data_IF_741812181034
#
_entry.id   IF_741812181034
#
_cell.length_a   1.000
_cell.length_b   1.000
_cell.length_c   1.000
_cell.angle_alpha   90.00
_cell.angle_beta   90.00
_cell.angle_gamma   90.00
#
_symmetry.space_group_name_H-M   'P 1'
#
loop_
_entity.id
_entity.type
_entity.pdbx_description
1 polymer ?
#
# COMPACT_ATOMS: atom_id res chain seq x y z
N UNK A 1 7.27 -7.03 13.24
CA UNK A 1 6.10 -7.99 13.93
C UNK A 1 5.92 -7.62 14.81
N UNK A 2 4.81 -7.29 14.56
CA UNK A 2 3.88 -6.40 16.36
C UNK A 2 3.49 -7.56 17.04
N UNK A 3 3.38 -7.24 18.43
CA UNK A 3 3.46 -8.25 19.59
C UNK A 3 2.30 -8.00 20.10
N UNK A 4 1.08 -8.88 20.60
CA UNK A 4 0.14 -8.53 21.36
C UNK A 4 -0.26 -9.27 22.64
N UNK A 5 0.10 -8.22 23.58
CA UNK A 5 -0.20 -8.86 24.81
C UNK A 5 -1.09 -8.47 25.92
N UNK A 6 -1.52 -9.78 26.70
CA UNK A 6 -2.54 -9.86 27.77
C UNK A 6 -2.14 -8.65 28.70
N UNK A 7 -3.36 -7.27 28.77
CA UNK A 7 -3.05 -6.79 30.09
C UNK A 7 -2.73 -7.74 31.50
N UNK A 8 -3.70 -9.07 31.78
CA UNK A 8 -4.35 -9.50 32.97
C UNK A 8 -2.80 -11.04 32.94
N UNK A 9 -2.85 -11.74 32.30
CA UNK A 9 -1.78 -13.06 32.32
C UNK A 9 -0.16 -12.47 31.87
N UNK A 10 -0.62 -11.34 30.89
CA UNK A 10 1.04 -10.95 30.22
C UNK A 10 1.34 -11.86 29.36
N UNK A 11 0.46 -13.15 28.74
CA UNK A 11 0.69 -13.87 27.31
C UNK A 11 0.92 -12.90 26.33
N UNK A 12 1.95 -13.68 25.61
CA UNK A 12 2.05 -12.91 24.36
C UNK A 12 1.69 -13.61 23.10
N UNK A 13 1.40 -13.05 21.94
CA UNK A 13 1.37 -13.62 20.71
C UNK A 13 1.51 -12.41 19.82
N UNK A 14 2.07 -13.41 18.86
CA UNK A 14 2.72 -12.95 17.80
C UNK A 14 1.85 -12.48 16.20
N UNK A 15 0.48 -12.62 16.64
CA UNK A 15 -0.30 -11.79 15.51
C UNK A 15 -1.64 -11.58 16.11
N UNK A 16 -2.52 -10.46 15.66
CA UNK A 16 -3.51 -9.85 16.24
C UNK A 16 -4.78 -11.47 16.42
N UNK A 17 -4.83 -11.35 17.66
CA UNK A 17 -6.43 -12.22 18.50
C UNK A 17 -7.00 -11.19 18.64
N UNK A 18 -8.25 -11.33 18.99
CA UNK A 18 -9.86 -9.80 19.49
C UNK A 18 -9.41 -10.07 21.06
N UNK A 19 -9.35 -11.06 21.50
CA UNK A 19 -9.49 -11.26 23.18
C UNK A 19 -8.21 -12.55 23.18
N UNK A 20 -7.67 -12.50 25.08
CA UNK A 20 -7.04 -13.57 25.16
C UNK A 20 -7.55 -14.58 25.23
N UNK A 21 -7.28 -15.38 25.00
CA UNK A 21 -8.27 -16.68 25.34
C UNK A 21 -8.50 -17.19 26.42
N UNK A 22 -7.94 -17.25 27.52
CA UNK A 22 -7.55 -17.43 28.61
C UNK A 22 -8.31 -16.14 29.95
N UNK A 23 -8.44 -14.70 28.93
CA UNK A 23 -8.48 -13.60 30.67
C UNK A 23 -9.62 -13.09 29.71
N UNK A 24 -9.97 -13.47 28.68
CA UNK A 24 -11.65 -12.77 27.14
C UNK A 24 -11.33 -11.43 27.91
N UNK A 25 -9.83 -10.70 27.97
CA UNK A 25 -9.93 -9.29 27.98
C UNK A 25 -8.83 -9.06 26.17
N UNK A 26 -9.42 -7.89 26.48
CA UNK A 26 -8.91 -6.97 24.64
C UNK A 26 -7.07 -7.22 25.01
N UNK A 27 -6.63 -7.57 23.75
CA UNK A 27 -5.26 -7.55 23.55
C UNK A 27 -4.22 -6.12 23.47
N UNK A 28 -3.47 -5.79 24.39
CA UNK A 28 -2.53 -4.40 23.96
C UNK A 28 -1.11 -4.79 23.06
N UNK A 29 -1.53 -3.91 21.81
CA UNK A 29 -0.03 -4.16 20.74
C UNK A 29 0.57 -3.74 21.47
N UNK A 30 1.76 -3.88 20.90
CA UNK A 30 3.40 -3.55 21.61
C UNK A 30 3.69 -3.54 20.14
N UNK A 31 4.90 -2.14 20.08
CA UNK A 31 5.59 -1.99 18.90
C UNK A 31 7.03 -1.80 19.16
N UNK A 32 7.60 -1.86 18.39
CA UNK A 32 8.96 -2.14 18.49
C UNK A 32 9.70 -0.87 17.30
N UNK A 33 10.88 -0.95 17.19
CA UNK A 33 11.93 0.17 16.79
C UNK A 33 13.23 -0.64 16.71
N UNK A 34 13.52 -1.07 17.62
CA UNK A 34 15.11 -1.75 17.26
C UNK A 34 15.01 -3.31 17.78
N UNK A 35 15.82 -3.89 16.48
CA UNK A 35 15.86 -5.75 16.52
C UNK A 35 17.31 -6.01 16.74
N UNK A 36 17.82 -6.81 17.99
CA UNK A 36 19.27 -7.54 17.83
C UNK A 36 19.08 -8.82 17.39
N UNK A 37 20.19 -8.90 16.55
CA UNK A 37 20.25 -10.20 15.89
C UNK A 37 21.02 -11.03 16.74
N UNK A 38 20.26 -12.35 17.46
CA UNK A 38 20.42 -13.54 18.08
C UNK A 38 20.92 -14.57 17.24
N UNK A 39 20.67 -15.05 16.24
CA UNK A 39 20.97 -15.90 15.32
C UNK A 39 21.06 -15.39 14.13
N UNK A 40 22.01 -16.26 13.43
CA UNK A 40 21.74 -16.35 11.71
C UNK A 40 22.26 -17.65 11.40
N UNK A 41 21.00 -17.93 10.73
CA UNK A 41 21.62 -19.50 9.77
C UNK A 41 21.28 -18.82 8.21
N UNK A 42 22.33 -19.50 7.69
CA UNK A 42 22.06 -19.76 6.06
C UNK A 42 21.55 -20.80 5.16
N UNK A 43 20.77 -20.52 4.70
CA UNK A 43 20.01 -21.32 3.90
C UNK A 43 20.36 -21.82 2.44
N UNK A 44 20.64 -22.95 1.78
CA UNK A 44 20.56 -23.38 0.33
C UNK A 44 19.59 -23.21 0.19
N UNK A 45 18.73 -24.06 0.45
CA UNK A 45 17.21 -24.71 -0.16
C UNK A 45 16.41 -23.72 -0.48
N UNK A 46 16.05 -23.32 -2.05
CA UNK A 46 15.10 -22.57 -1.91
C UNK A 46 13.64 -22.80 -1.36
N UNK A 47 12.51 -21.65 -0.89
CA UNK A 47 11.69 -21.96 -0.68
C UNK A 47 10.49 -21.03 -1.39
N UNK A 48 9.36 -21.16 -1.52
CA UNK A 48 7.86 -21.05 -2.40
C UNK A 48 8.45 -18.90 -2.80
N UNK A 49 8.42 -18.75 -1.17
CA UNK A 49 8.24 -16.81 -1.44
C UNK A 49 10.52 -16.64 -1.39
N UNK A 50 11.26 -17.41 -0.95
CA UNK A 50 12.37 -16.88 -1.42
C UNK A 50 13.16 -18.04 -2.35
N UNK A 51 13.01 -17.98 -3.33
CA UNK A 51 13.58 -18.67 -4.47
C UNK A 51 14.96 -18.45 -4.87
N UNK A 52 15.61 -17.41 -4.60
CA UNK A 52 17.01 -16.83 -4.76
C UNK A 52 17.87 -17.58 -3.28
N UNK A 53 19.01 -18.18 -3.59
CA UNK A 53 20.03 -19.04 -2.54
C UNK A 53 21.50 -18.25 -3.27
N UNK A 54 22.12 -18.46 -2.20
CA UNK A 54 21.76 -18.63 -0.48
C UNK A 54 21.00 -17.20 -0.22
N UNK A 55 20.41 -17.46 1.12
CA UNK A 55 19.76 -16.48 1.74
C UNK A 55 20.06 -16.62 3.55
N UNK A 56 19.52 -16.10 4.32
CA UNK A 56 19.80 -16.01 5.77
C UNK A 56 18.80 -16.08 6.74
N UNK A 57 18.54 -16.76 7.18
CA UNK A 57 17.06 -16.59 8.47
C UNK A 57 17.76 -16.17 9.72
N UNK A 58 17.45 -15.03 10.18
CA UNK A 58 17.80 -14.43 11.56
C UNK A 58 16.97 -14.48 12.31
N UNK A 59 16.91 -14.44 13.53
CA UNK A 59 16.22 -14.39 14.53
C UNK A 59 16.62 -12.65 15.45
N UNK A 60 15.64 -12.51 15.22
CA UNK A 60 15.74 -11.21 15.70
C UNK A 60 15.31 -11.04 17.67
N UNK A 61 15.62 -10.37 18.09
CA UNK A 61 15.27 -9.80 19.66
C UNK A 61 14.92 -8.38 19.89
N UNK A 62 13.54 -8.09 20.02
CA UNK A 62 13.76 -6.74 19.99
C UNK A 62 13.29 -6.14 21.42
N UNK A 63 13.31 -4.76 21.46
CA UNK A 63 13.75 -4.15 23.13
C UNK A 63 12.97 -4.69 24.10
N UNK A 64 11.92 -5.11 23.97
CA UNK A 64 10.95 -5.96 24.75
C UNK A 64 11.11 -6.98 24.86
N UNK A 65 12.49 -7.71 24.81
CA UNK A 65 12.75 -8.88 25.00
C UNK A 65 12.28 -10.19 24.00
N UNK A 66 11.33 -9.75 22.93
CA UNK A 66 10.60 -10.95 21.76
C UNK A 66 10.96 -10.91 20.77
N UNK A 67 11.23 -12.32 20.81
CA UNK A 67 12.23 -13.37 19.49
C UNK A 67 10.95 -12.88 18.23
N UNK A 68 11.50 -12.80 16.67
CA UNK A 68 10.91 -13.33 15.68
C UNK A 68 11.72 -13.44 14.65
N UNK A 69 11.11 -14.26 13.57
CA UNK A 69 11.93 -14.72 12.19
C UNK A 69 11.68 -13.71 11.35
N UNK A 70 13.32 -13.54 10.31
CA UNK A 70 12.86 -12.40 9.51
C UNK A 70 13.83 -12.85 8.27
N UNK A 71 13.64 -13.41 7.14
CA UNK A 71 14.78 -13.28 6.23
C UNK A 71 15.11 -12.47 5.51
N UNK A 72 16.90 -12.57 5.43
CA UNK A 72 17.46 -11.82 4.58
C UNK A 72 18.34 -12.06 3.66
N UNK A 73 18.69 -11.27 2.48
CA UNK A 73 19.91 -11.43 1.65
C UNK A 73 21.23 -11.21 2.16
N UNK A 74 21.35 -10.48 2.99
CA UNK A 74 22.51 -10.32 3.80
C UNK A 74 22.81 -11.27 4.89
N UNK A 75 24.02 -11.70 5.00
CA UNK A 75 24.71 -11.82 6.46
C UNK A 75 24.94 -11.02 7.62
N UNK A 76 23.62 -10.57 8.28
CA UNK A 76 24.09 -9.72 9.65
C UNK A 76 25.41 -10.64 10.39
N UNK A 77 25.56 -9.84 11.27
CA UNK A 77 26.42 -10.17 12.42
C UNK A 77 25.55 -10.54 13.84
N UNK A 78 25.82 -11.66 14.83
CA UNK A 78 25.34 -11.59 15.68
C UNK A 78 25.56 -10.39 16.37
N UNK A 79 24.99 -9.59 17.28
CA UNK A 79 24.85 -8.69 18.04
C UNK A 79 24.30 -7.11 17.63
N UNK A 80 24.49 -7.72 15.92
CA UNK A 80 24.00 -6.71 15.13
C UNK A 80 22.91 -5.76 15.49
N UNK A 81 22.35 -4.64 15.38
CA UNK A 81 21.08 -3.76 15.24
C UNK A 81 20.93 -3.41 14.36
N UNK A 82 19.55 -3.50 13.82
CA UNK A 82 18.55 -3.76 12.77
C UNK A 82 17.79 -2.29 13.40
N UNK A 83 17.95 -1.60 12.31
CA UNK A 83 16.89 -0.06 12.58
C UNK A 83 15.95 0.22 11.72
N UNK A 84 14.80 0.66 11.82
CA UNK A 84 13.81 1.01 10.39
C UNK A 84 14.70 2.47 9.79
N UNK A 85 15.00 1.89 8.54
CA UNK A 85 15.69 3.25 7.77
C UNK A 85 14.62 4.38 7.60
N UNK A 86 15.44 5.17 7.38
CA UNK A 86 14.35 6.54 7.27
C UNK A 86 14.64 7.15 5.69
N UNK A 87 13.95 7.47 4.50
CA UNK A 87 14.62 7.95 3.08
C UNK A 87 15.48 8.88 3.34
N UNK A 88 16.05 9.37 2.58
CA UNK A 88 16.90 10.24 2.66
C UNK A 88 16.26 11.14 1.69
N UNK A 89 15.55 10.53 0.55
CA UNK A 89 14.89 11.98 -0.21
C UNK A 89 13.17 11.21 0.14
N UNK A 90 12.32 11.56 0.50
CA UNK A 90 11.07 10.90 0.58
C UNK A 90 10.10 10.93 -1.05
N UNK A 91 10.58 11.53 -1.83
CA UNK A 91 9.89 11.60 -3.47
C UNK A 91 10.50 10.41 -4.05
N UNK A 92 11.66 10.45 -3.84
CA UNK A 92 12.47 9.32 -4.64
C UNK A 92 12.43 7.90 -4.12
N UNK A 93 11.69 7.52 -2.34
CA UNK A 93 11.95 6.44 -1.76
C UNK A 93 10.65 5.61 -2.05
N UNK A 94 10.85 4.64 -2.46
CA UNK A 94 9.54 3.19 -2.09
C UNK A 94 10.13 2.42 -0.60
N UNK A 95 9.07 2.03 0.11
CA UNK A 95 9.02 1.75 1.20
C UNK A 95 8.05 0.14 0.88
N UNK A 96 8.89 -1.04 0.82
CA UNK A 96 8.52 -2.41 0.78
C UNK A 96 8.21 -3.04 1.90
N UNK A 97 6.93 -3.75 2.24
CA UNK A 97 7.00 -4.34 3.71
C UNK A 97 5.74 -5.59 3.54
N UNK A 98 6.20 -6.90 4.28
CA UNK A 98 5.72 -8.26 4.15
C UNK A 98 4.39 -8.09 5.01
N UNK A 99 2.95 -8.29 4.40
CA UNK A 99 1.83 -9.00 5.37
C UNK A 99 1.70 -10.28 6.03
N UNK A 100 2.27 -10.56 6.73
CA UNK A 100 2.40 -11.65 7.93
C UNK A 100 0.81 -12.31 8.50
N UNK A 101 0.04 -10.98 8.80
CA UNK A 101 -1.35 -11.96 9.14
C UNK A 101 -2.81 -10.94 8.71
N UNK A 102 -2.03 -9.39 9.15
CA UNK A 102 -2.98 -8.16 8.75
C UNK A 102 -2.35 -7.12 8.10
N UNK A 103 -2.84 -6.48 7.44
CA UNK A 103 -2.14 -5.06 6.46
C UNK A 103 -2.28 -4.19 7.76
N UNK A 104 -2.98 -4.20 9.00
CA UNK A 104 -2.19 -2.99 10.06
C UNK A 104 -1.00 -2.60 10.25
N UNK A 105 -0.11 -4.09 10.61
CA UNK A 105 1.58 -3.38 10.51
C UNK A 105 2.52 -3.13 9.53
N UNK A 106 1.96 -3.74 7.98
CA UNK A 106 2.23 -2.94 7.06
C UNK A 106 2.72 -1.53 6.98
N UNK A 107 1.20 -1.33 7.08
CA UNK A 107 0.51 0.06 7.42
C UNK A 107 1.56 0.92 7.60
N UNK A 108 1.28 0.74 9.17
CA UNK A 108 2.11 1.19 10.17
C UNK A 108 3.41 1.56 9.79
N UNK A 109 4.37 0.38 9.37
CA UNK A 109 5.66 0.45 9.15
C UNK A 109 5.97 1.52 8.06
N UNK A 110 4.92 1.21 7.16
CA UNK A 110 5.55 2.24 5.91
C UNK A 110 4.99 3.64 6.82
N UNK A 111 4.32 4.24 7.13
CA UNK A 111 4.06 5.21 7.90
C UNK A 111 4.84 6.08 8.63
N UNK A 112 5.33 5.16 9.01
CA UNK A 112 6.84 5.27 10.17
C UNK A 112 7.78 5.51 9.24
N UNK A 113 8.81 4.91 8.63
CA UNK A 113 9.65 5.33 7.51
C UNK A 113 9.61 6.18 6.87
N UNK A 114 8.10 7.08 6.23
CA UNK A 114 7.98 8.31 5.81
C UNK A 114 7.66 9.55 6.56
N UNK A 115 7.45 9.03 7.83
CA UNK A 115 7.21 10.13 9.03
C UNK A 115 5.98 11.01 8.69
N UNK A 116 5.38 10.01 8.18
CA UNK A 116 3.63 10.29 8.37
C UNK A 116 2.93 10.72 9.39
N UNK A 117 2.41 12.01 9.87
CA UNK A 117 1.99 12.50 11.03
C UNK A 117 1.09 12.69 10.90
N UNK A 118 -0.03 12.08 11.15
CA UNK A 118 -1.99 12.96 10.95
C UNK A 118 -2.31 13.69 11.90
N UNK A 119 -3.22 14.69 12.30
CA UNK A 119 -3.65 15.82 13.07
C UNK A 119 -5.06 15.28 12.85
N UNK A 120 -5.69 15.16 14.14
CA UNK A 120 -7.48 14.78 14.00
C UNK A 120 -8.44 15.79 13.38
N UNK A 121 -7.78 16.88 13.17
CA UNK A 121 -8.94 17.88 12.20
C UNK A 121 -8.58 17.55 10.58
N UNK A 122 -7.43 16.73 10.44
CA UNK A 122 -7.17 16.52 9.11
C UNK A 122 -8.35 16.34 7.63
N UNK A 123 -8.84 16.92 6.70
CA UNK A 123 -9.43 16.84 6.17
C UNK A 123 -8.72 15.87 5.04
N UNK A 124 -8.97 14.00 4.79
CA UNK A 124 -8.28 13.05 4.52
C UNK A 124 -9.14 12.37 3.38
N UNK A 125 -8.61 12.40 1.64
CA UNK A 125 -8.98 11.85 0.38
C UNK A 125 -8.46 10.84 0.56
N UNK A 126 -9.30 9.42 0.29
CA UNK A 126 -9.28 8.25 0.10
C UNK A 126 -9.37 7.75 -1.70
N UNK A 127 -8.06 7.56 -2.30
CA UNK A 127 -8.59 7.19 -3.52
C UNK A 127 -8.41 5.31 -3.81
N UNK A 128 -9.24 4.47 -3.58
CA UNK A 128 -9.35 2.91 -3.49
C UNK A 128 -9.42 2.61 -5.15
N UNK A 129 -8.73 1.68 -6.17
CA UNK A 129 -8.66 0.98 -7.17
C UNK A 129 -10.49 0.44 -7.29
N UNK A 130 -11.84 1.28 -7.74
CA UNK A 130 -13.06 1.01 -8.15
C UNK A 130 -12.73 0.32 -9.98
N UNK A 131 -12.06 -0.29 -10.40
CA UNK A 131 -12.31 -0.62 -12.35
C UNK A 131 -13.41 -1.61 -12.46
N UNK A 132 -14.03 -2.69 -11.87
CA UNK A 132 -14.81 -3.23 -12.25
C UNK A 132 -16.13 -3.63 -11.27
N UNK A 133 -17.39 -4.16 -11.82
CA UNK A 133 -18.09 -4.42 -10.93
C UNK A 133 -17.93 -5.93 -10.87
N UNK A 134 -16.78 -6.42 -9.67
CA UNK A 134 -16.31 -7.75 -9.67
C UNK A 134 -16.34 -7.98 -8.50
N UNK A 135 -16.52 -9.37 -7.75
CA UNK A 135 -16.39 -9.21 -6.15
C UNK A 135 -14.92 -9.75 -5.58
N UNK A 136 -14.42 -9.50 -4.30
CA UNK A 136 -12.69 -9.59 -3.56
C UNK A 136 -12.13 -10.70 -4.36
N UNK A 137 -12.93 -11.43 -4.46
CA UNK A 137 -11.57 -12.81 -4.45
C UNK A 137 -11.20 -12.92 -6.87
N UNK A 138 -11.69 -11.81 -7.09
CA UNK A 138 -11.56 -11.14 -8.62
C UNK A 138 -9.97 -10.25 -8.18
N UNK A 139 -10.07 -9.94 -7.35
CA UNK A 139 -8.60 -8.95 -7.28
C UNK A 139 -7.94 -7.87 -8.28
N UNK A 140 -9.62 -7.38 -8.84
CA UNK A 140 -9.18 -6.12 -9.80
C UNK A 140 -9.38 -4.96 -9.19
N UNK A 141 -10.34 -4.67 -7.94
CA UNK A 141 -9.91 -3.73 -7.10
C UNK A 141 -9.63 -3.74 -5.63
N UNK A 142 -9.20 -2.81 -5.34
CA UNK A 142 -8.75 -2.34 -3.71
C UNK A 142 -9.46 -3.23 -3.21
N UNK A 143 -8.95 -4.33 -2.02
CA UNK A 143 -9.87 -5.48 -1.33
C UNK A 143 -10.55 -4.47 0.00
N UNK A 144 -11.55 -4.77 0.40
CA UNK A 144 -12.46 -4.31 1.32
C UNK A 144 -11.32 -4.85 2.79
N UNK A 145 -10.63 -5.47 3.16
CA UNK A 145 -9.97 -5.89 3.87
C UNK A 145 -8.90 -4.92 3.71
N UNK A 146 -7.97 -4.43 2.93
CA UNK A 146 -7.07 -3.46 3.04
C UNK A 146 -7.69 -1.57 2.88
N UNK A 147 -8.97 -1.29 2.65
CA UNK A 147 -9.25 -0.06 2.87
C UNK A 147 -9.63 -0.39 4.57
N UNK A 148 -10.30 -1.29 4.61
CA UNK A 148 -10.33 -0.71 6.51
C UNK A 148 -9.46 -1.21 7.51
N UNK A 149 -8.43 -1.65 6.85
CA UNK A 149 -7.23 -1.60 7.63
C UNK A 149 -6.13 -0.18 7.58
N UNK A 150 -6.65 0.30 6.50
CA UNK A 150 -6.20 2.00 6.45
C UNK A 150 -6.94 2.93 6.97
N UNK A 151 -8.37 2.18 7.58
CA UNK A 151 -9.30 3.38 8.09
C UNK A 151 -9.13 3.06 9.83
N UNK A 152 -9.04 1.96 10.07
CA UNK A 152 -8.71 1.19 11.25
C UNK A 152 -7.49 2.23 11.43
N UNK A 153 -6.17 2.10 11.16
CA UNK A 153 -4.70 2.50 11.24
C UNK A 153 -5.24 4.39 11.42
N UNK A 154 -5.82 4.99 10.05
CA UNK A 154 -6.14 6.36 10.40
C UNK A 154 -7.01 6.98 11.84
N UNK A 155 -8.02 6.10 12.48
CA UNK A 155 -8.47 6.02 13.47
C UNK A 155 -8.14 6.18 14.36
N UNK A 156 -5.95 5.64 14.86
CA UNK A 156 -5.84 5.81 16.06
C UNK A 156 -4.84 7.15 15.55
N UNK A 157 -4.85 7.94 15.09
CA UNK A 157 -4.57 9.13 14.75
C UNK A 157 -5.27 9.91 15.20
N UNK A 158 -6.45 10.01 15.80
CA UNK A 158 -8.32 10.26 16.25
C UNK A 158 -8.67 10.94 15.27
N UNK A 159 -7.98 10.46 14.17
CA UNK A 159 -9.75 11.15 13.01
C UNK A 159 -10.86 10.95 12.55
N UNK A 160 -11.92 11.51 12.61
CA UNK A 160 -13.53 11.03 12.79
C UNK A 160 -13.80 10.60 11.24
N UNK A 161 -14.70 9.97 11.22
CA UNK A 161 -15.13 9.62 9.96
C UNK A 161 -15.81 10.75 8.90
N UNK A 162 -16.00 11.74 9.62
CA UNK A 162 -16.43 13.18 8.66
C UNK A 162 -15.21 13.97 7.89
N UNK A 163 -14.30 13.73 8.67
CA UNK A 163 -13.32 14.21 7.98
C UNK A 163 -12.42 13.43 6.89
N UNK A 164 -13.12 12.18 6.92
CA UNK A 164 -12.29 11.02 5.53
C UNK A 164 -13.44 11.08 4.73
N UNK A 165 -12.81 11.09 3.16
CA UNK A 165 -13.78 10.65 2.07
C UNK A 165 -13.03 9.79 1.43
N UNK A 166 -14.29 8.69 0.76
CA UNK A 166 -13.46 7.85 -0.31
C UNK A 166 -14.00 8.58 -1.36
N UNK A 167 -12.74 8.64 -2.38
CA UNK A 167 -12.63 8.98 -4.21
C UNK A 167 -13.17 8.05 -5.07
N UNK A 168 -14.27 7.81 -6.10
CA UNK A 168 -13.80 7.29 -7.05
C UNK A 168 -15.13 7.96 -8.00
N UNK A 169 -14.74 7.46 -9.80
CA UNK A 169 -15.51 7.92 -10.86
C UNK A 169 -15.47 6.56 -11.63
N UNK A 170 -16.42 6.37 -12.62
CA UNK A 170 -16.85 5.18 -13.21
C UNK A 170 -16.30 5.86 -14.55
N UNK A 171 -14.95 5.16 -15.50
CA UNK A 171 -14.73 5.46 -16.70
C UNK A 171 -15.29 4.85 -17.69
N UNK A 172 -16.48 3.17 -17.55
CA UNK A 172 -16.97 2.92 -18.43
C UNK A 172 -18.53 3.19 -18.62
N UNK A 173 -19.36 1.95 -18.56
CA UNK A 173 -21.07 2.36 -18.56
C UNK A 173 -21.77 1.59 -17.66
N UNK A 174 -20.62 1.10 -16.69
CA UNK A 174 -21.09 0.23 -15.40
C UNK A 174 -21.35 1.23 -14.13
N UNK A 175 -22.44 1.47 -13.84
CA UNK A 175 -22.78 2.36 -12.81
C UNK A 175 -21.54 2.54 -11.56
N UNK A 176 -20.96 3.56 -10.85
CA UNK A 176 -20.25 3.49 -9.84
C UNK A 176 -20.53 3.12 -9.22
N UNK A 177 -21.79 2.82 -8.76
CA UNK A 177 -22.64 2.30 -7.02
C UNK A 177 -22.64 0.76 -7.26
N UNK A 178 -22.83 0.25 -8.87
CA UNK A 178 -22.87 -1.43 -8.89
C UNK A 178 -21.40 -1.84 -8.22
N UNK A 179 -20.28 -1.01 -9.09
CA UNK A 179 -19.20 -1.02 -8.75
C UNK A 179 -18.75 -1.35 -7.07
N UNK A 180 -19.38 -0.45 -6.75
CA UNK A 180 -19.00 -0.01 -4.92
C UNK A 180 -19.53 -1.70 -4.13
N UNK A 181 -20.57 -1.67 -4.50
CA UNK A 181 -21.76 -2.73 -3.73
C UNK A 181 -20.91 -3.88 -3.78
N UNK A 182 -20.23 -4.71 -5.53
CA UNK A 182 -19.89 -5.94 -5.68
C UNK A 182 -18.23 -6.20 -5.18
N UNK A 183 -17.50 -5.08 -5.35
CA UNK A 183 -16.57 -5.17 -4.56
C UNK A 183 -16.54 -4.92 -2.87
N UNK A 184 -17.77 -4.50 -2.89
CA UNK A 184 -17.91 -4.60 -0.76
C UNK A 184 -17.18 -3.52 -0.10
N UNK A 185 -16.92 -2.30 -0.77
CA UNK A 185 -16.52 -1.24 -0.58
C UNK A 185 -17.21 -0.39 0.18
N UNK A 186 -18.50 -0.29 -0.35
CA UNK A 186 -19.53 0.27 0.10
C UNK A 186 -19.53 -0.38 0.85
N UNK A 187 -19.97 -1.35 1.51
CA UNK A 187 -19.85 -2.15 2.97
C UNK A 187 -19.12 -1.52 4.14
N UNK A 188 -17.28 -1.67 3.55
CA UNK A 188 -16.52 -1.10 4.25
C UNK A 188 -17.20 0.65 4.59
N UNK A 189 -17.12 1.18 3.56
CA UNK A 189 -17.92 2.76 3.97
C UNK A 189 -19.00 3.07 4.87
N UNK A 190 -20.32 2.02 4.80
CA UNK A 190 -21.25 1.74 5.72
C UNK A 190 -21.03 1.83 7.11
N UNK A 191 -20.48 0.45 7.43
CA UNK A 191 -19.68 0.02 8.75
C UNK A 191 -19.29 1.02 9.28
N UNK A 192 -17.91 1.83 8.79
CA UNK A 192 -17.06 2.83 8.71
C UNK A 192 -17.81 4.15 9.03
N UNK A 193 -19.24 4.21 8.92
CA UNK A 193 -19.75 5.44 8.92
C UNK A 193 -18.76 6.39 8.16
N UNK A 194 -18.23 6.04 7.25
CA UNK A 194 -17.67 7.03 5.84
C UNK A 194 -18.17 7.37 4.98
N UNK A 195 -18.05 8.66 4.28
CA UNK A 195 -19.03 8.86 3.02
C UNK A 195 -17.61 8.91 1.91
N UNK A 196 -18.68 8.14 0.60
CA UNK A 196 -18.02 7.73 -0.68
C UNK A 196 -18.76 9.20 -1.16
N UNK A 197 -18.21 9.63 -2.43
CA UNK A 197 -18.17 10.83 -3.28
C UNK A 197 -17.98 10.61 -4.81
N UNK A 198 -18.82 10.45 -5.51
CA UNK A 198 -18.67 10.10 -7.12
C UNK A 198 -17.90 11.24 -7.21
N UNK A 199 -16.65 11.30 -7.60
CA UNK A 199 -16.15 12.54 -8.38
C UNK A 199 -16.33 12.90 -9.99
N UNK A 200 -17.46 12.23 -10.80
CA UNK A 200 -17.83 12.73 -11.86
C UNK A 200 -19.39 13.85 -11.54
N UNK A 201 -19.11 13.77 -10.01
CA UNK A 201 -20.31 15.03 -9.51
C UNK A 201 -19.82 16.39 -9.36
N UNK A 202 -18.08 16.39 -8.89
CA UNK A 202 -17.18 17.46 -8.75
C UNK A 202 -17.32 18.74 -10.16
N UNK A 203 -16.97 19.93 -9.09
CA UNK A 203 -16.50 21.05 -9.98
C UNK A 203 -14.94 20.32 -10.55
N UNK A 204 -14.56 20.41 -12.08
CA UNK A 204 -13.75 20.68 -12.23
C UNK A 204 -12.50 21.57 -12.37
N UNK A 205 -11.23 22.16 -11.96
CA UNK A 205 -10.35 23.00 -12.21
C UNK A 205 -9.62 22.55 -13.54
N UNK A 206 -9.75 23.40 -14.34
CA UNK A 206 -8.65 23.21 -15.48
C UNK A 206 -7.25 23.54 -14.97
N UNK A 207 -5.94 22.95 -15.35
CA UNK A 207 -4.64 23.60 -15.37
C UNK A 207 -3.91 22.50 -16.50
N UNK A 208 -3.47 23.81 -16.95
CA UNK A 208 -2.62 23.11 -18.42
C UNK A 208 -3.28 22.59 -19.29
N UNK A 209 -4.89 22.44 -19.67
CA UNK A 209 -5.12 22.13 -20.28
C UNK A 209 -5.68 20.41 -20.06
N UNK A 210 -5.40 19.81 -18.59
CA UNK A 210 -6.33 18.93 -17.56
C UNK A 210 -7.13 19.31 -16.82
N UNK A 211 -8.52 18.65 -17.00
CA UNK A 211 -9.55 19.34 -15.78
C UNK A 211 -9.56 17.80 -14.36
N UNK A 212 -8.91 18.67 -13.73
CA UNK A 212 -8.57 17.81 -11.94
C UNK A 212 -9.57 18.65 -11.31
N UNK A 213 -10.37 17.15 -10.57
CA UNK A 213 -11.35 17.30 -9.37
C UNK A 213 -10.64 18.10 -8.27
N UNK A 214 -11.80 19.71 -8.03
CA UNK A 214 -11.34 20.50 -7.47
C UNK A 214 -10.82 19.96 -5.64
N UNK A 215 -11.93 19.05 -5.30
CA UNK A 215 -11.69 18.57 -3.80
C UNK A 215 -10.34 18.61 -3.47
N UNK A 216 -9.65 17.73 -4.94
CA UNK A 216 -8.10 17.72 -4.25
C UNK A 216 -7.35 18.47 -3.90
N UNK A 217 -7.86 19.90 -4.01
CA UNK A 217 -6.87 20.94 -3.66
C UNK A 217 -7.39 21.62 -2.33
N UNK A 218 -8.22 21.23 -1.72
CA UNK A 218 -9.01 21.23 -0.59
C UNK A 218 -8.48 20.38 0.46
N UNK A 219 -8.53 19.44 0.12
CA UNK A 219 -7.79 18.44 1.47
C UNK A 219 -6.11 18.52 1.93
N UNK A 220 -6.10 18.16 3.28
CA UNK A 220 -4.96 18.19 3.94
C UNK A 220 -3.98 17.03 3.75
N UNK A 221 -4.76 15.94 3.42
CA UNK A 221 -3.58 14.63 2.92
C UNK A 221 -4.63 13.80 2.18
N UNK A 222 -3.51 13.22 0.76
CA UNK A 222 -4.42 12.56 -0.10
C UNK A 222 -3.29 10.70 -0.01
N UNK A 223 -4.77 9.90 0.37
CA UNK A 223 -3.60 8.36 0.24
C UNK A 223 -4.52 7.96 -1.39
N UNK A 224 -3.79 7.31 -2.17
CA UNK A 224 -3.88 6.25 -3.06
C UNK A 224 -3.46 5.45 -3.06
N UNK A 225 -4.81 4.19 -3.55
CA UNK A 225 -5.22 3.14 -2.64
C UNK A 225 -5.07 2.11 -3.96
N UNK A 226 -3.91 1.77 -4.54
CA UNK A 226 -4.28 0.70 -5.64
C UNK A 226 -4.07 -0.19 -5.31
N UNK A 227 -4.30 -1.99 -5.74
CA UNK A 227 -4.02 -2.67 -6.12
C UNK A 227 -3.27 -2.91 -7.24
N UNK A 228 -1.93 -3.51 -7.36
CA UNK A 228 -0.87 -3.70 -8.19
C UNK A 228 -1.57 -4.93 -8.51
N UNK A 229 -1.05 -5.01 -10.33
CA UNK A 229 -1.24 -6.33 -10.91
C UNK A 229 0.40 -6.24 -12.27
N UNK A 230 0.09 -6.77 -13.21
CA UNK A 230 1.24 -7.07 -13.91
C UNK A 230 0.92 -6.58 -14.92
N UNK A 231 -0.19 -6.10 -15.82
CA UNK A 231 -1.26 -5.37 -16.31
C UNK A 231 -0.29 -4.18 -16.66
N UNK A 232 -0.75 -3.60 -15.55
CA UNK A 232 -0.81 -1.88 -15.56
C UNK A 232 0.00 -1.49 -14.58
N UNK A 233 0.29 0.21 -15.14
CA UNK A 233 0.88 1.09 -13.43
C UNK A 233 0.03 1.37 -12.64
N UNK A 234 -0.28 0.53 -11.62
CA UNK A 234 -1.88 0.60 -10.76
C UNK A 234 -1.95 2.19 -9.83
N UNK A 235 -0.53 1.90 -9.89
CA UNK A 235 -0.45 3.36 -8.98
C UNK A 235 -0.66 4.38 -9.96
N UNK A 236 0.22 4.80 -10.66
CA UNK A 236 0.05 6.09 -11.26
C UNK A 236 -1.60 6.30 -12.67
N UNK A 237 -1.88 4.94 -12.86
CA UNK A 237 -3.64 4.62 -13.43
C UNK A 237 -4.76 5.45 -12.82
N UNK A 238 -4.57 4.51 -11.41
CA UNK A 238 -5.65 5.05 -10.28
C UNK A 238 -5.45 6.66 -10.25
N UNK A 239 -4.55 7.65 -10.36
CA UNK A 239 -4.80 9.02 -10.38
C UNK A 239 -5.62 9.08 -11.58
N UNK A 240 -6.03 8.50 -12.64
CA UNK A 240 -6.64 8.99 -13.83
C UNK A 240 -8.21 9.68 -13.46
N UNK A 241 -8.44 8.80 -12.25
CA UNK A 241 -9.44 8.90 -11.79
C UNK A 241 -9.86 10.28 -11.41
N UNK A 242 -9.13 10.98 -10.85
CA UNK A 242 -9.35 12.55 -10.29
C UNK A 242 -9.55 13.59 -11.64
N UNK A 243 -9.06 12.82 -13.18
CA UNK A 243 -9.43 13.36 -14.49
C UNK A 243 -10.79 13.23 -14.91
N UNK A 244 -11.45 14.44 -14.99
CA UNK A 244 -12.93 14.84 -15.70
C UNK A 244 -12.95 13.48 -16.75
N UNK A 245 -14.06 12.49 -17.19
CA UNK A 245 -14.08 11.59 -18.02
C UNK A 245 -13.75 11.82 -18.91
N UNK A 246 -14.69 12.87 -19.47
CA UNK A 246 -14.63 13.27 -21.18
C UNK A 246 -13.07 13.98 -21.35
N UNK A 247 -12.50 14.48 -20.53
CA UNK A 247 -10.94 15.22 -20.53
C UNK A 247 -10.25 14.24 -20.93
N UNK A 248 -10.51 13.08 -19.69
CA UNK A 248 -9.60 12.40 -19.76
C UNK A 248 -9.41 11.02 -21.18
N UNK A 249 -10.44 11.18 -21.61
CA UNK A 249 -10.95 10.16 -22.82
C UNK A 249 -10.46 10.70 -24.14
N UNK A 250 -10.49 12.02 -24.02
CA UNK A 250 -9.95 13.17 -24.73
C UNK A 250 -8.38 13.25 -25.32
N UNK A 251 -7.76 13.42 -24.00
CA UNK A 251 -6.18 13.27 -23.63
C UNK A 251 -5.55 11.36 -24.26
N UNK A 252 -6.81 10.84 -23.92
CA UNK A 252 -6.34 9.24 -23.73
C UNK A 252 -6.01 9.00 -25.47
N UNK A 253 -6.87 9.41 -26.41
CA UNK A 253 -6.92 9.49 -28.07
C UNK A 253 -5.83 10.17 -28.68
N UNK A 254 -5.34 11.17 -27.82
CA UNK A 254 -4.12 11.95 -28.71
C UNK A 254 -2.80 12.18 -28.37
N UNK A 255 -2.86 11.44 -27.28
CA UNK A 255 -1.68 11.49 -26.14
C UNK A 255 -1.47 9.39 -25.86
N UNK A 256 -0.11 9.59 -25.57
CA UNK A 256 0.27 8.23 -24.75
C UNK A 256 -0.21 8.32 -23.00
N UNK A 257 -0.68 7.32 -22.67
CA UNK A 257 -0.62 7.68 -21.09
C UNK A 257 0.48 8.19 -20.12
N UNK A 258 1.50 8.03 -20.71
CA UNK A 258 2.80 8.38 -20.37
C UNK A 258 2.68 9.83 -20.52
N UNK A 259 2.76 10.19 -21.00
CA UNK A 259 2.13 11.85 -21.34
C UNK A 259 1.04 12.60 -20.29
N UNK A 260 -0.26 11.71 -20.48
CA UNK A 260 -1.20 12.47 -20.32
C UNK A 260 -0.87 12.43 -18.41
N UNK A 261 0.16 11.20 -17.78
CA UNK A 261 0.26 11.09 -16.68
C UNK A 261 1.13 11.81 -16.53
N UNK A 262 2.26 12.17 -16.93
CA UNK A 262 3.60 13.87 -16.20
C UNK A 262 2.56 15.24 -16.47
N UNK A 263 1.42 14.99 -16.93
CA UNK A 263 0.64 16.35 -17.16
C UNK A 263 -0.17 16.00 -16.07
N UNK A 264 -0.61 15.16 -15.57
CA UNK A 264 -1.18 15.51 -14.61
C UNK A 264 -0.60 15.47 -13.24
N UNK A 265 0.58 14.75 -13.04
CA UNK A 265 1.43 14.80 -11.93
C UNK A 265 2.23 16.11 -11.64
N UNK A 266 2.40 16.99 -12.53
CA UNK A 266 2.65 18.22 -12.66
C UNK A 266 1.97 18.77 -12.06
N UNK A 267 0.57 18.70 -12.28
CA UNK A 267 -0.61 19.89 -11.72
C UNK A 267 -1.03 19.53 -10.14
N UNK A 268 -0.84 17.77 -9.53
CA UNK A 268 -1.34 17.50 -8.68
C UNK A 268 -0.66 17.87 -7.57
N UNK A 269 -1.12 17.94 -6.13
CA UNK A 269 -1.04 18.17 -4.75
C UNK A 269 0.29 17.10 -4.60
N UNK A 270 0.66 16.67 -3.41
CA UNK A 270 1.68 16.00 -3.10
C UNK A 270 0.34 14.76 -2.71
N UNK A 271 0.30 13.44 -2.97
CA UNK A 271 -0.23 12.30 -3.13
C UNK A 271 0.72 11.52 -2.50
N UNK A 272 0.16 10.48 -0.76
CA UNK A 272 1.01 9.17 -0.82
C UNK A 272 0.51 7.91 -1.58
N UNK A 273 1.37 6.97 -1.86
CA UNK A 273 0.26 5.83 -2.37
C UNK A 273 0.98 4.93 -0.94
N UNK A 274 -0.51 4.41 -1.08
CA UNK A 274 -0.03 2.97 -0.25
C UNK A 274 -0.44 2.09 -0.89
N UNK A 275 0.07 1.09 -1.62
CA UNK A 275 -0.53 0.04 -2.87
C UNK A 275 -0.30 -1.26 -2.19
N UNK A 276 -1.88 -2.09 -2.35
CA UNK A 276 -2.04 -3.19 -1.98
C UNK A 276 -1.31 -4.22 -2.87
N UNK A 277 -0.60 -5.11 -2.61
CA UNK A 277 0.45 -6.54 -3.71
C UNK A 277 0.30 -7.75 -2.87
N UNK A 278 -0.47 -7.98 -2.27
CA UNK A 278 -1.32 -9.16 -1.06
C UNK A 278 -1.56 -10.33 -2.36
N UNK A 279 -2.52 -10.21 -3.05
CA UNK A 279 -2.86 -11.15 -4.75
C UNK A 279 -2.94 -9.81 -5.52
N UNK A 280 -1.92 -10.57 -6.61
CA UNK A 280 -1.61 -9.61 -7.67
C UNK A 280 -2.19 -10.87 -9.41
N UNK A 281 -2.90 -9.86 -10.04
CA UNK A 281 -3.13 -11.02 -11.17
C UNK A 281 -1.81 -10.67 -12.65
N UNK A 282 -1.89 -11.58 -12.93
CA UNK A 282 -0.72 -11.85 -13.96
C UNK A 282 -1.30 -11.31 -15.20
N UNK A 283 -0.98 -10.97 -16.16
CA UNK A 283 -1.60 -10.56 -17.57
C UNK A 283 -2.46 -11.86 -18.17
N UNK A 284 -2.44 -13.26 -18.02
CA UNK A 284 -3.57 -13.64 -17.91
C UNK A 284 -4.58 -14.15 -16.86
N UNK A 285 -4.77 -12.88 -15.51
CA UNK A 285 -5.42 -13.14 -15.13
C UNK A 285 -5.58 -14.27 -13.65
N UNK A 286 -4.19 -14.76 -13.56
CA UNK A 286 -4.10 -15.62 -13.32
C UNK A 286 -3.93 -15.02 -11.41
N UNK A 287 -3.96 -15.36 -10.36
CA UNK A 287 -3.57 -14.82 -9.32
C UNK A 287 -2.74 -15.60 -8.65
N UNK A 288 -1.62 -14.35 -8.18
CA UNK A 288 -0.70 -15.04 -7.62
C UNK A 288 -0.34 -14.16 -5.95
N UNK A 289 -0.08 -14.67 -5.21
CA UNK A 289 0.31 -14.32 -3.62
C UNK A 289 1.66 -13.74 -3.47
N UNK A 290 1.95 -12.69 -3.06
CA UNK A 290 2.90 -11.73 -2.84
C UNK A 290 3.28 -11.52 -1.54
N UNK A 291 2.31 -10.46 -0.72
CA UNK A 291 1.68 -10.60 0.63
C UNK A 291 2.66 -9.45 0.85
N UNK A 292 2.61 -8.64 -0.16
CA UNK A 292 3.40 -6.90 -0.08
C UNK A 292 2.28 -6.39 0.34
N UNK A 293 2.82 -5.20 0.89
CA UNK A 293 2.09 -3.68 0.75
C UNK A 293 3.45 -2.80 0.25
N UNK A 294 3.19 -2.04 -0.58
CA UNK A 294 4.38 -0.98 -1.12
C UNK A 294 3.61 0.88 -0.28
N UNK A 295 5.04 1.53 -0.19
CA UNK A 295 4.54 2.70 0.12
C UNK A 295 5.57 4.06 -0.54
N UNK A 296 4.64 4.74 -1.15
CA UNK A 296 5.83 6.36 -1.74
C UNK A 296 4.71 7.22 -2.37
N UNK A 297 5.61 8.37 -1.94
CA UNK A 297 5.16 9.32 -2.43
C UNK A 297 5.02 9.30 -4.01
N UNK A 298 6.11 8.99 -5.09
CA UNK A 298 5.90 9.14 -6.04
C UNK A 298 5.48 7.56 -6.93
N UNK A 299 4.11 7.57 -7.02
CA UNK A 299 3.68 6.16 -7.82
C UNK A 299 4.64 5.74 -8.65
N UNK A 300 4.65 6.29 -9.60
CA UNK A 300 5.80 5.61 -11.17
C UNK A 300 7.05 4.99 -10.24
N UNK A 301 7.97 5.41 -8.94
CA UNK A 301 8.84 4.79 -8.40
C UNK A 301 8.19 2.97 -8.20
N UNK A 302 7.19 3.58 -6.94
CA UNK A 302 6.14 2.59 -6.59
C UNK A 302 5.91 1.29 -7.44
N UNK A 303 5.18 1.62 -8.95
CA UNK A 303 4.90 1.23 -9.83
C UNK A 303 6.30 0.29 -10.78
N UNK A 304 7.42 0.75 -10.51
CA UNK A 304 8.57 0.10 -11.23
C UNK A 304 9.55 -0.66 -10.06
N UNK A 305 9.46 -0.17 -8.88
CA UNK A 305 10.28 -1.31 -7.48
C UNK A 305 9.22 -2.91 -7.72
N UNK A 306 7.87 -2.03 -8.13
CA UNK A 306 6.71 -3.58 -8.38
C UNK A 306 6.85 -4.60 -8.95
N UNK A 307 7.37 -3.62 -10.58
CA UNK A 307 7.71 -4.41 -11.61
C UNK A 307 9.49 -5.32 -11.77
N UNK A 308 10.16 -4.75 -11.12
CA UNK A 308 11.50 -5.23 -10.22
C UNK A 308 10.97 -6.46 -9.24
N UNK A 309 9.97 -6.43 -8.77
CA UNK A 309 10.24 -7.55 -7.95
C UNK A 309 9.02 -8.66 -8.74
N UNK A 310 8.00 -8.27 -9.39
CA UNK A 310 7.78 -9.57 -10.34
C UNK A 310 8.44 -10.07 -11.38
N UNK A 311 9.72 -9.52 -11.66
CA UNK A 311 10.44 -10.06 -13.08
C UNK A 311 10.05 -9.49 -14.36
N UNK A 312 8.95 -8.47 -14.59
CA UNK A 312 8.05 -8.41 -15.58
C UNK A 312 8.68 -6.49 -16.49
N UNK A 313 8.92 -6.86 -17.87
CA UNK A 313 8.96 -5.66 -18.54
C UNK A 313 7.86 -4.51 -18.21
N UNK A 314 8.80 -3.03 -17.45
CA UNK A 314 7.66 -2.10 -17.43
C UNK A 314 6.72 -1.66 -18.34
N UNK A 315 5.77 -1.22 -17.68
CA UNK A 315 4.79 -0.67 -19.18
C UNK A 315 5.49 0.98 -19.63
N UNK A 316 4.39 1.61 -20.55
CA UNK A 316 5.28 2.83 -21.07
C UNK A 316 5.54 3.95 -20.23
N UNK A 317 4.64 4.02 -19.34
CA UNK A 317 4.29 5.02 -18.70
C UNK A 317 5.60 5.22 -17.21
N UNK A 318 6.41 3.87 -16.86
CA UNK A 318 7.49 3.38 -16.10
C UNK A 318 8.85 2.85 -16.99
N UNK A 319 8.86 2.97 -17.73
CA UNK A 319 9.77 2.45 -18.81
C UNK A 319 10.87 2.81 -18.46
N UNK A 320 11.37 4.27 -18.46
CA UNK A 320 12.50 4.89 -18.36
C UNK A 320 12.90 5.10 -17.35
N UNK A 321 12.47 4.39 -15.76
CA UNK A 321 13.24 4.56 -14.69
C UNK A 321 14.33 3.53 -14.51
N UNK A 322 15.25 4.28 -13.83
CA UNK A 322 16.56 3.19 -13.03
C UNK A 322 16.46 3.43 -11.74
N UNK A 323 16.84 1.61 -11.34
CA UNK A 323 16.52 1.30 -10.41
C UNK A 323 17.30 2.30 -8.95
N UNK A 324 18.27 2.68 -9.59
CA UNK A 324 19.48 3.02 -9.00
C UNK A 324 19.69 4.41 -8.28
N UNK A 325 18.37 5.09 -8.88
CA UNK A 325 17.61 6.38 -8.82
C UNK A 325 16.64 6.74 -7.05
N UNK A 326 16.41 5.42 -7.65
CA UNK A 326 15.16 4.68 -5.99
C UNK A 326 16.04 4.38 -4.95
N UNK A 327 15.24 4.85 -4.18
CA UNK A 327 16.15 4.81 -2.54
C UNK A 327 14.93 3.17 -1.99
N UNK A 328 15.19 1.89 -1.82
CA UNK A 328 14.33 0.74 -1.49
C UNK A 328 14.41 0.67 -0.10
N UNK A 329 13.38 0.87 0.60
CA UNK A 329 13.47 0.77 2.20
C UNK A 329 12.52 -0.09 2.43
N UNK A 330 12.62 -0.68 4.31
CA UNK A 330 11.86 -2.18 4.81
C UNK A 330 12.79 -3.53 4.13
N UNK A 331 11.90 -4.15 3.07
CA UNK A 331 12.65 -5.36 2.48
C UNK A 331 13.10 -4.57 0.71
N UNK A 332 14.41 -5.70 0.91
CA UNK A 332 14.66 -5.69 -0.34
C UNK A 332 14.42 -6.36 -1.82
N UNK A 333 14.57 -5.84 -2.63
CA UNK A 333 13.45 -6.38 -3.68
C UNK A 333 14.35 -7.73 -4.05
N UNK A 334 15.32 -8.07 -3.74
CA UNK A 334 15.83 -9.83 -3.92
C UNK A 334 15.00 -10.69 -2.77
N UNK A 335 14.78 -9.91 -1.72
CA UNK A 335 13.89 -10.78 -0.99
C UNK A 335 12.65 -10.93 -0.87
N UNK A 336 12.18 -10.53 -1.83
CA UNK A 336 10.80 -10.42 -2.04
C UNK A 336 10.45 -10.84 -3.56
N UNK A 337 10.86 -10.96 -4.40
CA UNK A 337 11.12 -11.05 -5.90
C UNK A 337 10.81 -12.44 -5.71
N UNK A 338 10.06 -12.88 -6.89
CA UNK A 338 9.11 -13.96 -7.47
C UNK A 338 9.61 -14.34 -8.96
N UNK A 339 9.81 -15.84 -9.16
CA UNK A 339 9.92 -16.11 -10.00
C UNK A 339 8.53 -16.79 -11.05
N UNK A 340 8.00 -16.15 -11.75
CA UNK A 340 6.77 -16.67 -12.14
C UNK A 340 6.86 -17.13 -13.94
#
# INVERSE_FOLDING_TARGET
MAFFICPNCKRVWGYKIEKCPHCFVELKREKWKKAKVKFVAQTTIPSLFHQKVPYYVLILENENQRKFLQKSVKPYQIEEILEIEKPKNKNEAVAIWRKKYDFFEPIEKIFEIFEINLKSDQKILILPTIKSATHPHSRENTSPEFLESVLDFLSEFGLKPENITILAQSFDQTPLIEKLKKSQILNVCETKKIKFFDISQEEFLEKSGIKIAKRIFESDFILNLPILNMKEARACENLFTLVEKQNFEMLAYFSSKKEVFEKLKSNLPQIFTLAEADHIQNERGVNFYLNLVLGSFNPKNLDFVFYKIVKRNPPEIIKELELEKIEVLGRKIEEVEIYL
#
